data_IF_570041204607
#
_entry.id   IF_570041204607
#
_cell.length_a   1.000
_cell.length_b   1.000
_cell.length_c   1.000
_cell.angle_alpha   90.00
_cell.angle_beta   90.00
_cell.angle_gamma   90.00
#
_symmetry.space_group_name_H-M   'P 1'
#
loop_
_entity.id
_entity.type
_entity.pdbx_description
1 polymer ?
#
# COMPACT_ATOMS: atom_id res chain seq x y z
N UNK A 1 -12.18 17.18 3.02
CA UNK A 1 -11.59 18.56 2.65
C UNK A 1 -11.40 17.98 1.09
N UNK A 2 -11.83 18.55 -0.14
CA UNK A 2 -12.21 18.08 -1.38
C UNK A 2 -11.37 19.20 -2.80
N UNK A 3 -10.91 20.00 -2.14
CA UNK A 3 -10.23 21.15 -3.16
C UNK A 3 -8.58 20.88 -3.71
N UNK A 4 -8.78 19.92 -3.13
CA UNK A 4 -7.08 19.61 -3.71
C UNK A 4 -7.03 19.24 -5.03
N UNK A 5 -6.35 19.19 -5.72
CA UNK A 5 -6.21 18.73 -7.22
C UNK A 5 -4.75 17.03 -7.59
N UNK A 6 -5.19 16.98 -7.76
CA UNK A 6 -4.64 15.25 -8.19
C UNK A 6 -3.28 15.57 -8.80
N UNK A 7 -2.86 16.48 -9.50
CA UNK A 7 -1.28 17.63 -9.87
C UNK A 7 -0.30 17.29 -8.31
N UNK A 8 -1.27 17.75 -7.54
CA UNK A 8 -0.57 18.36 -6.23
C UNK A 8 0.03 17.08 -5.51
N UNK A 9 -1.07 16.10 -5.49
CA UNK A 9 -0.73 14.66 -5.20
C UNK A 9 0.59 14.02 -5.88
N UNK A 10 0.48 13.93 -7.18
CA UNK A 10 1.53 13.22 -8.27
C UNK A 10 2.72 14.14 -7.86
N UNK A 11 2.76 15.72 -7.71
CA UNK A 11 4.03 15.83 -7.46
C UNK A 11 4.86 15.89 -6.31
N UNK A 12 3.48 15.18 -4.92
CA UNK A 12 4.39 15.03 -3.60
C UNK A 12 4.39 12.97 -3.57
N UNK A 13 4.38 12.37 -4.39
CA UNK A 13 4.17 10.82 -4.44
C UNK A 13 5.08 11.02 -5.64
N UNK A 14 5.65 11.77 -6.44
CA UNK A 14 6.83 11.26 -7.53
C UNK A 14 8.37 11.16 -7.05
N UNK A 15 9.12 10.19 -7.66
CA UNK A 15 10.68 9.59 -7.18
C UNK A 15 11.47 10.56 -6.67
N UNK A 16 11.35 12.15 -7.84
CA UNK A 16 11.44 13.31 -7.29
C UNK A 16 11.25 14.10 -6.09
N UNK A 17 10.51 13.66 -5.48
CA UNK A 17 9.54 14.60 -4.04
C UNK A 17 10.22 14.27 -3.14
N UNK A 18 11.02 15.40 -2.64
CA UNK A 18 11.62 15.56 -1.21
C UNK A 18 10.99 15.06 0.21
N UNK A 19 9.43 14.57 -0.03
CA UNK A 19 8.75 13.93 1.01
C UNK A 19 9.63 12.66 1.18
N UNK A 20 9.60 11.70 -0.49
CA UNK A 20 10.06 10.53 0.10
C UNK A 20 11.87 10.23 0.40
N UNK A 21 12.46 11.61 0.48
CA UNK A 21 14.07 11.31 1.01
C UNK A 21 13.63 11.58 2.92
N UNK A 22 13.06 12.49 3.06
CA UNK A 22 12.56 12.81 4.34
C UNK A 22 12.41 11.58 5.07
N UNK A 23 11.55 10.89 4.32
CA UNK A 23 11.06 9.18 5.19
C UNK A 23 12.14 8.41 5.86
N UNK A 24 13.59 8.89 4.77
CA UNK A 24 14.40 7.87 5.59
C UNK A 24 15.55 8.61 6.72
N UNK A 25 15.04 10.01 7.04
CA UNK A 25 15.43 10.30 8.71
C UNK A 25 15.84 9.44 9.67
N UNK A 26 16.78 9.60 10.74
CA UNK A 26 17.49 8.94 11.60
C UNK A 26 16.06 9.02 12.88
N UNK A 27 15.66 10.25 13.07
CA UNK A 27 14.56 10.63 14.05
C UNK A 27 13.64 10.34 13.41
N UNK A 28 12.93 9.73 14.46
CA UNK A 28 11.57 8.92 14.28
C UNK A 28 10.39 9.91 14.12
N UNK A 29 10.66 11.48 14.85
CA UNK A 29 10.02 12.04 14.60
C UNK A 29 9.47 12.51 13.07
N UNK A 30 10.46 12.87 12.41
CA UNK A 30 10.52 13.14 11.00
C UNK A 30 9.93 12.05 10.36
N UNK A 31 10.23 10.64 10.44
CA UNK A 31 9.76 9.70 10.37
C UNK A 31 8.18 9.52 10.17
N UNK A 32 7.76 9.87 11.19
CA UNK A 32 6.47 10.05 11.96
C UNK A 32 5.22 11.01 10.87
N UNK A 33 5.98 12.41 11.33
CA UNK A 33 5.41 13.56 10.70
C UNK A 33 5.22 13.05 9.05
N UNK A 34 6.29 12.25 8.67
CA UNK A 34 6.34 12.10 6.91
C UNK A 34 4.86 10.82 6.73
N UNK A 35 5.30 10.18 7.52
CA UNK A 35 3.76 9.15 7.55
C UNK A 35 2.38 10.26 7.70
N UNK A 36 2.15 10.57 8.18
CA UNK A 36 1.03 11.77 8.85
C UNK A 36 0.78 12.57 7.54
N UNK A 37 1.72 12.83 6.66
CA UNK A 37 1.24 13.31 5.34
C UNK A 37 0.46 12.15 4.26
N UNK A 38 1.12 11.14 4.73
CA UNK A 38 0.32 9.59 3.87
C UNK A 38 -1.08 9.81 4.38
N UNK A 39 -1.22 9.55 6.16
CA UNK A 39 -2.05 9.31 6.33
C UNK A 39 -3.76 10.35 6.21
N UNK A 40 -3.11 11.49 5.82
CA UNK A 40 -3.90 12.41 5.98
C UNK A 40 -4.44 12.49 4.15
N UNK A 41 -3.78 12.54 3.58
CA UNK A 41 -4.09 12.19 2.09
C UNK A 41 -4.93 11.13 1.60
N UNK A 42 -4.94 9.52 2.52
CA UNK A 42 -5.28 8.88 2.12
C UNK A 42 -6.67 8.52 3.07
N UNK A 43 -6.77 9.50 3.78
CA UNK A 43 -8.16 10.34 4.43
C UNK A 43 -9.09 11.19 3.83
N UNK A 44 -8.57 10.94 2.55
CA UNK A 44 -9.28 12.79 1.07
C UNK A 44 -10.42 11.34 1.27
N UNK A 45 -11.41 12.49 1.47
CA UNK A 45 -13.46 11.91 0.55
C UNK A 45 -13.07 12.42 -0.72
N UNK A 46 -12.49 12.42 -1.44
CA UNK A 46 -11.86 13.32 -2.97
C UNK A 46 -11.33 11.80 -3.37
N UNK A 47 -12.26 10.78 -4.08
CA UNK A 47 -11.95 9.49 -4.37
C UNK A 47 -11.33 9.80 -5.44
N UNK A 48 -11.13 10.30 -6.58
CA UNK A 48 -9.82 10.62 -7.86
C UNK A 48 -8.40 10.80 -7.65
N UNK A 49 -8.54 12.10 -6.31
CA UNK A 49 -7.16 12.62 -5.75
C UNK A 49 -6.68 11.62 -4.42
N UNK A 50 -7.42 10.49 -4.24
CA UNK A 50 -7.53 9.49 -3.21
C UNK A 50 -6.33 8.30 -4.23
N UNK A 51 -7.35 8.30 -5.45
CA UNK A 51 -7.10 6.98 -6.60
C UNK A 51 -5.91 7.05 -6.88
N UNK A 52 -5.24 8.28 -7.57
CA UNK A 52 -3.80 8.80 -7.64
C UNK A 52 -3.16 8.60 -6.75
N UNK A 53 -3.29 9.32 -5.23
CA UNK A 53 -2.16 8.88 -4.15
C UNK A 53 -1.78 7.33 -4.10
N UNK A 54 -2.76 6.54 -4.00
CA UNK A 54 -2.95 5.13 -4.17
C UNK A 54 -1.98 4.38 -4.84
N UNK A 55 -2.35 4.99 -5.89
CA UNK A 55 -1.96 3.76 -7.46
C UNK A 55 -0.20 4.20 -7.45
N UNK A 56 -0.03 5.47 -6.98
CA UNK A 56 1.94 6.40 -6.66
C UNK A 56 2.19 5.48 -5.77
N UNK A 57 1.52 5.21 -4.75
CA UNK A 57 2.07 4.67 -3.87
C UNK A 57 2.12 2.73 -4.04
N UNK A 58 1.19 2.04 -4.41
CA UNK A 58 1.44 1.07 -5.12
C UNK A 58 2.69 0.60 -5.96
N UNK A 59 2.81 1.51 -6.72
CA UNK A 59 3.40 1.61 -8.20
C UNK A 59 5.13 1.78 -7.36
N UNK A 60 5.41 2.80 -6.40
CA UNK A 60 6.24 2.28 -5.47
C UNK A 60 6.57 1.57 -4.67
N UNK A 61 5.86 0.54 -4.40
CA UNK A 61 5.84 -0.35 -3.34
C UNK A 61 6.15 -1.59 -4.24
N UNK A 62 5.68 -1.88 -5.46
CA UNK A 62 6.07 -2.63 -6.55
C UNK A 62 7.43 -2.26 -7.13
N UNK A 63 7.40 -1.39 -7.37
CA UNK A 63 9.44 -1.16 -7.84
C UNK A 63 10.33 -1.32 -6.77
N UNK A 64 9.71 -1.67 -5.50
CA UNK A 64 10.99 -1.92 -4.53
C UNK A 64 10.64 -3.23 -4.24
N UNK A 65 9.16 -3.80 -3.98
CA UNK A 65 9.34 -5.77 -4.63
C UNK A 65 10.37 -6.01 -5.71
N UNK A 66 10.08 -5.56 -6.97
CA UNK A 66 11.39 -6.33 -7.78
C UNK A 66 12.51 -6.02 -8.04
N UNK A 67 12.59 -5.02 -7.33
CA UNK A 67 14.41 -4.48 -7.07
C UNK A 67 14.65 -5.52 -5.93
N UNK A 68 14.01 -6.17 -4.83
CA UNK A 68 14.29 -7.51 -3.99
C UNK A 68 14.16 -8.29 -4.61
N UNK A 69 13.25 -8.60 -5.60
CA UNK A 69 13.27 -9.88 -6.31
C UNK A 69 14.68 -10.03 -7.46
N UNK A 70 15.04 -9.28 -7.78
CA UNK A 70 15.91 -8.82 -8.82
C UNK A 70 17.73 -9.20 -7.82
N UNK A 71 17.25 -8.72 -6.77
CA UNK A 71 18.45 -9.38 -5.90
C UNK A 71 18.59 -10.45 -5.47
N UNK A 72 17.68 -11.42 -5.76
CA UNK A 72 17.66 -12.78 -5.47
C UNK A 72 17.60 -13.36 -6.94
N UNK A 73 17.91 -12.55 -8.12
CA UNK A 73 17.83 -13.36 -9.56
C UNK A 73 16.16 -13.92 -9.72
N UNK A 74 15.45 -13.48 -9.39
CA UNK A 74 13.92 -14.11 -9.17
C UNK A 74 13.15 -12.56 -10.53
N UNK A 75 12.37 -13.43 -11.42
CA UNK A 75 11.29 -12.48 -12.42
C UNK A 75 10.84 -11.48 -11.07
N UNK A 76 10.54 -10.59 -12.34
CA UNK A 76 9.59 -9.41 -11.71
C UNK A 76 7.88 -10.19 -11.35
N UNK A 77 7.57 -8.94 -10.47
CA UNK A 77 6.09 -9.41 -10.04
C UNK A 77 4.87 -7.88 -10.21
N UNK A 78 3.85 -9.06 -9.92
CA UNK A 78 2.79 -7.53 -9.57
C UNK A 78 2.54 -6.55 -10.83
N UNK A 79 2.66 -6.93 -12.44
CA UNK A 79 2.09 -6.27 -13.03
C UNK A 79 1.44 -5.30 -12.88
N UNK A 80 0.03 -5.78 -12.70
CA UNK A 80 -1.46 -4.87 -12.67
C UNK A 80 -0.68 -3.41 -12.00
N UNK A 81 -0.35 -3.40 -10.84
CA UNK A 81 0.14 -2.58 -10.14
C UNK A 81 0.93 -1.51 -9.75
N UNK A 82 2.01 -1.93 -11.34
CA UNK A 82 3.10 -0.42 -11.56
C UNK A 82 2.52 0.70 -12.04
N UNK A 83 3.47 1.66 -11.54
CA UNK A 83 3.28 3.11 -12.30
C UNK A 83 4.43 3.66 -13.12
N UNK A 84 3.96 4.15 -14.30
CA UNK A 84 5.36 4.77 -15.00
C UNK A 84 6.68 5.70 -14.79
N UNK A 85 5.74 6.38 -13.30
CA UNK A 85 6.46 7.02 -13.07
C UNK A 85 7.98 6.36 -11.85
N UNK A 86 7.77 5.21 -11.78
CA UNK A 86 8.81 4.15 -11.30
C UNK A 86 9.47 3.39 -11.87
N UNK A 87 9.46 3.25 -12.95
CA UNK A 87 9.78 2.70 -14.51
C UNK A 87 11.01 2.38 -14.23
N UNK A 88 11.69 2.92 -14.29
CA UNK A 88 13.79 2.95 -13.57
C UNK A 88 14.15 3.71 -12.75
N UNK A 89 13.29 3.84 -11.69
CA UNK A 89 14.12 3.69 -10.56
C UNK A 89 14.41 2.68 -9.66
N UNK A 90 15.51 2.74 -9.09
CA UNK A 90 16.72 1.43 -8.63
C UNK A 90 16.44 1.82 -7.23
N UNK A 91 16.24 0.75 -5.74
CA UNK A 91 16.26 1.25 -4.51
C UNK A 91 17.36 -0.02 -4.56
N UNK A 92 18.71 0.82 -3.70
CA UNK A 92 19.26 -0.57 -2.83
C UNK A 92 18.03 -1.49 -1.85
N UNK A 93 18.73 -2.65 -1.61
CA UNK A 93 18.05 -3.84 -0.60
C UNK A 93 17.44 -3.34 0.37
N UNK A 94 17.82 -2.43 1.65
CA UNK A 94 17.61 -1.89 2.84
C UNK A 94 16.60 -0.57 2.09
N UNK A 95 16.38 -0.18 1.32
CA UNK A 95 15.68 1.38 1.33
C UNK A 95 14.37 0.59 0.68
N UNK A 96 14.57 -0.56 0.06
CA UNK A 96 13.91 -1.04 -0.63
C UNK A 96 12.49 -2.41 0.22
N UNK A 97 13.29 -2.69 1.17
CA UNK A 97 13.05 -2.95 2.28
C UNK A 97 11.81 -2.20 3.43
N UNK A 98 12.48 -1.33 3.58
CA UNK A 98 11.80 -0.16 4.27
C UNK A 98 10.91 0.49 3.72
N UNK A 99 10.57 0.70 1.94
CA UNK A 99 9.90 1.05 1.37
C UNK A 99 8.31 0.73 1.55
N UNK A 100 8.59 -0.93 1.26
CA UNK A 100 7.60 -1.85 1.13
C UNK A 100 6.70 -1.52 2.90
N UNK A 101 8.04 -1.74 3.65
CA UNK A 101 7.19 -1.58 5.15
C UNK A 101 6.30 -0.65 5.53
N UNK A 102 7.32 0.63 4.75
CA UNK A 102 6.54 1.93 5.00
C UNK A 102 5.34 2.04 4.42
N UNK A 103 4.92 1.97 3.40
CA UNK A 103 4.02 1.94 2.31
C UNK A 103 2.94 1.29 2.82
N UNK A 104 2.99 -0.16 3.53
CA UNK A 104 2.28 -1.28 4.27
C UNK A 104 1.16 -0.28 5.14
N UNK A 105 2.66 0.14 6.12
CA UNK A 105 2.01 1.05 7.24
C UNK A 105 0.85 1.92 7.11
N UNK A 106 1.41 2.94 5.60
CA UNK A 106 0.29 3.99 5.15
C UNK A 106 -0.92 3.31 4.88
N UNK A 107 -0.70 1.92 4.38
CA UNK A 107 -2.28 1.38 3.76
C UNK A 107 -3.03 0.96 4.89
N UNK A 108 -2.95 0.88 6.32
CA UNK A 108 -3.24 0.91 7.08
C UNK A 108 -4.68 1.50 7.59
N UNK A 109 -4.87 3.16 6.92
CA UNK A 109 -5.44 4.17 6.62
C UNK A 109 -6.45 3.69 6.56
N UNK A 110 -6.49 3.10 5.39
CA UNK A 110 -7.78 2.93 4.47
C UNK A 110 -8.05 1.46 5.13
N UNK A 111 -7.56 0.66 5.23
CA UNK A 111 -7.86 -0.37 5.34
C UNK A 111 -8.38 -0.85 7.40
N UNK A 112 -7.95 0.24 8.06
CA UNK A 112 -8.84 0.45 9.23
C UNK A 112 -9.92 1.37 9.54
N UNK A 113 -10.36 2.09 8.15
CA UNK A 113 -11.07 3.10 8.46
C UNK A 113 -12.39 2.80 8.27
N UNK A 114 -13.59 2.53 9.62
CA UNK A 114 -14.53 2.83 10.15
C UNK A 114 -15.74 3.17 8.92
N UNK A 115 -16.98 2.33 8.59
CA UNK A 115 -17.81 2.36 7.38
C UNK A 115 -17.11 2.79 5.90
N UNK A 116 -15.99 2.68 5.93
CA UNK A 116 -15.18 3.04 4.39
C UNK A 116 -15.44 2.22 3.13
N UNK A 117 -16.58 2.03 2.60
CA UNK A 117 -16.58 1.63 1.58
C UNK A 117 -15.95 2.58 0.44
N UNK A 118 -15.13 3.35 0.57
CA UNK A 118 -13.97 3.20 -0.22
C UNK A 118 -12.47 2.71 -0.21
N UNK A 119 -12.46 2.27 0.96
CA UNK A 119 -11.13 0.87 1.48
C UNK A 119 -11.51 -0.03 0.86
N UNK A 120 -13.20 -0.19 0.67
CA UNK A 120 -13.68 -2.10 0.83
C UNK A 120 -14.03 -1.77 -0.81
N UNK A 121 -14.28 -0.71 -1.52
CA UNK A 121 -14.77 -1.34 -2.67
C UNK A 121 -14.27 -0.07 -3.82
N UNK A 122 -14.18 1.13 -3.29
CA UNK A 122 -13.49 2.33 -4.63
C UNK A 122 -12.21 2.18 -5.11
N UNK A 123 -11.66 1.08 -4.79
CA UNK A 123 -10.07 1.53 -5.23
C UNK A 123 -9.59 0.14 -5.90
N UNK A 124 -9.09 0.00 -6.96
CA UNK A 124 -8.79 -0.75 -7.78
C UNK A 124 -7.31 -0.70 -7.50
N UNK A 125 -6.35 -1.94 -6.90
CA UNK A 125 -7.47 -3.12 -6.80
C UNK A 125 -7.45 -2.98 -5.01
N UNK A 126 -8.48 -3.36 -4.32
CA UNK A 126 -9.25 -3.24 -3.13
C UNK A 126 -8.01 -3.48 -2.10
N UNK A 127 -7.80 -3.05 -0.81
CA UNK A 127 -7.04 -3.73 0.18
C UNK A 127 -7.12 -4.88 0.31
N UNK A 128 -7.81 -5.73 0.54
CA UNK A 128 -8.17 -7.04 0.86
C UNK A 128 -7.55 -7.79 -0.30
N UNK A 129 -7.84 -7.35 -1.57
CA UNK A 129 -7.41 -7.90 -2.85
C UNK A 129 -5.82 -7.69 -3.35
N UNK A 130 -5.48 -6.81 -3.03
CA UNK A 130 -4.01 -6.11 -2.57
C UNK A 130 -3.28 -7.34 -1.63
N UNK A 131 -3.63 -7.25 -0.20
CA UNK A 131 -2.93 -7.93 0.78
C UNK A 131 -2.76 -9.71 -0.15
N UNK A 132 -4.35 -9.84 -0.39
CA UNK A 132 -4.28 -11.51 -0.10
C UNK A 132 -4.41 -11.94 -1.50
N UNK A 133 -4.06 -11.49 -2.67
CA UNK A 133 -3.76 -12.20 -3.98
C UNK A 133 -2.56 -11.38 -4.72
N UNK A 134 -2.72 -9.76 -5.23
CA UNK A 134 -1.52 -9.24 -5.51
C UNK A 134 -0.24 -10.12 -5.11
N UNK A 135 -0.30 -9.36 -3.94
CA UNK A 135 1.25 -9.91 -3.34
C UNK A 135 1.43 -11.05 -2.51
N UNK A 136 0.82 -12.05 -2.92
CA UNK A 136 1.16 -13.64 -3.05
C UNK A 136 2.83 -13.67 -3.07
N UNK A 137 3.40 -13.35 -4.06
CA UNK A 137 5.04 -13.78 -4.20
C UNK A 137 5.21 -13.34 -2.77
N UNK A 138 5.16 -12.42 -1.85
CA UNK A 138 6.10 -12.20 -0.35
C UNK A 138 5.91 -13.65 0.08
N UNK A 139 5.48 -14.72 -0.18
CA UNK A 139 5.01 -15.51 1.13
C UNK A 139 6.32 -16.77 0.19
N UNK A 140 6.88 -16.77 -1.09
CA UNK A 140 8.22 -17.59 -1.59
C UNK A 140 8.86 -17.30 -1.30
N UNK A 141 10.01 -17.20 -2.28
CA UNK A 141 11.51 -16.63 -1.29
C UNK A 141 11.75 -15.55 -0.87
N UNK A 142 11.06 -14.56 -1.12
CA UNK A 142 10.90 -13.66 -0.18
C UNK A 142 11.05 -13.46 1.39
N UNK A 143 9.73 -14.54 1.43
CA UNK A 143 9.86 -14.78 2.99
C UNK A 143 10.90 -15.35 3.78
N UNK A 144 11.76 -16.23 3.31
CA UNK A 144 13.49 -16.53 3.29
C UNK A 144 14.48 -15.05 3.74
N UNK A 145 13.66 -15.15 2.61
CA UNK A 145 15.55 -13.58 2.74
C UNK A 145 15.20 -12.37 3.67
N UNK A 146 13.47 -12.19 3.39
CA UNK A 146 13.63 -10.65 3.79
C UNK A 146 11.66 -11.02 4.60
N UNK A 147 11.88 -11.92 5.79
CA UNK A 147 10.43 -12.35 6.81
C UNK A 147 9.92 -10.70 7.30
N UNK A 148 10.12 -9.98 7.53
CA UNK A 148 9.18 -8.91 8.03
C UNK A 148 8.52 -8.52 6.97
N UNK A 149 8.81 -8.60 5.52
CA UNK A 149 7.80 -8.03 4.15
C UNK A 149 6.59 -9.06 4.61
N UNK A 150 6.67 -10.18 4.67
CA UNK A 150 5.35 -11.28 4.67
C UNK A 150 4.54 -11.09 6.16
N UNK A 151 5.37 -10.79 7.44
CA UNK A 151 4.97 -10.43 8.58
C UNK A 151 3.93 -9.06 8.64
N UNK A 152 4.62 -8.29 7.42
CA UNK A 152 4.01 -7.10 7.51
C UNK A 152 2.63 -7.07 6.73
N UNK A 153 2.99 -7.88 5.01
CA UNK A 153 1.35 -8.10 4.74
C UNK A 153 0.42 -8.49 5.69
N UNK A 154 0.79 -9.56 6.37
CA UNK A 154 -0.20 -10.73 6.79
C UNK A 154 -0.75 -9.73 8.38
N UNK A 155 0.27 -9.09 8.68
CA UNK A 155 -0.52 -8.34 9.82
C UNK A 155 -1.28 -7.14 9.48
N UNK A 156 -1.31 -6.56 8.62
CA UNK A 156 -2.25 -5.47 7.88
C UNK A 156 -3.16 -5.81 7.15
N UNK A 157 -3.06 -7.28 6.96
CA UNK A 157 -4.43 -7.69 6.18
C UNK A 157 -5.41 -8.36 7.72
N UNK A 158 -4.96 -9.34 8.68
CA UNK A 158 -5.16 -9.28 9.99
C UNK A 158 -6.43 -8.09 10.81
N UNK A 159 -5.44 -7.04 10.26
CA UNK A 159 -5.92 -5.78 11.45
C UNK A 159 -7.05 -5.28 10.40
N UNK A 160 -6.93 -5.60 9.10
CA UNK A 160 -8.23 -5.74 8.22
C UNK A 160 -9.45 -5.82 8.30
N UNK A 161 -9.02 -7.05 8.55
CA UNK A 161 -10.21 -8.41 8.55
C UNK A 161 -10.35 -8.05 9.81
N UNK A 162 -10.20 -7.94 11.24
CA UNK A 162 -10.82 -8.63 12.46
C UNK A 162 -11.49 -6.93 12.95
N UNK A 163 -10.81 -6.04 12.09
CA UNK A 163 -12.08 -4.47 11.82
C UNK A 163 -13.20 -4.61 11.12
N UNK A 164 -13.31 -5.71 10.49
CA UNK A 164 -14.62 -5.73 10.01
C UNK A 164 -15.52 -7.45 10.01
N UNK A 165 -15.20 -7.73 11.42
CA UNK A 165 -15.37 -9.20 12.17
C UNK A 165 -15.29 -10.39 10.97
N UNK A 166 -14.26 -10.39 10.24
CA UNK A 166 -13.89 -10.92 9.37
C UNK A 166 -14.68 -11.18 8.43
N UNK A 167 -15.59 -10.25 8.20
CA UNK A 167 -16.87 -10.47 6.82
C UNK A 167 -17.75 -11.16 7.33
N UNK A 168 -18.13 -11.74 8.57
CA UNK A 168 -18.73 -13.19 8.66
C UNK A 168 -20.54 -12.69 8.37
N UNK A 169 -20.97 -11.15 8.86
CA UNK A 169 -22.24 -10.57 8.48
C UNK A 169 -22.18 -10.55 6.64
N UNK A 170 -21.54 -9.79 5.93
CA UNK A 170 -21.27 -10.26 4.59
C UNK A 170 -21.84 -11.42 4.04
N UNK A 171 -21.32 -12.37 4.70
CA UNK A 171 -20.84 -13.31 3.96
C UNK A 171 -22.63 -14.81 4.46
N UNK A 172 -23.07 -14.54 5.46
CA UNK A 172 -24.51 -14.72 5.92
C UNK A 172 -25.58 -13.98 4.89
N UNK A 173 -25.31 -12.49 4.91
CA UNK A 173 -26.45 -11.79 4.18
C UNK A 173 -26.80 -12.44 2.84
N UNK A 174 -25.77 -12.45 2.15
CA UNK A 174 -25.66 -13.54 0.51
C UNK A 174 -25.89 -14.56 0.75
N UNK A 175 -26.35 -15.63 1.69
CA UNK A 175 -26.75 -16.89 1.92
C UNK A 175 -28.64 -16.82 2.46
N UNK A 176 -28.85 -15.89 2.35
CA UNK A 176 -30.29 -15.69 2.76
C UNK A 176 -31.14 -16.28 1.32
N UNK A 177 -31.41 -17.42 1.01
CA UNK A 177 -32.84 -18.16 -0.18
C UNK A 177 -33.73 -16.17 0.06
N UNK A 178 -33.53 -15.82 -1.54
CA UNK A 178 -34.57 -15.20 -1.79
C UNK A 178 -35.96 -15.60 -1.81
N UNK A 179 -37.34 -15.52 -0.91
CA UNK A 179 -38.14 -15.50 -0.05
C UNK A 179 -39.44 -14.75 -1.22
#
# INVERSE_FOLDING_TARGET
>A
NTKLPSSFVEKLFIPSSKLLFLRYHKEKEVVAVAHAVYQAVLSLKNIPVLETAYKLILGEMTCALNNLLHSLQLPDACSEIKHESFKNHVFNVDNAKFVVIFDLSALTTIGNAKNSLIGMWALSPTVFALLSKNLMIVHGDLAVHFPAIQYAVLYTLYSHCTRHDHFISSSLSSSSPSL
#
